data_IF_412380927496
#
_entry.id   IF_412380927496
#
_cell.length_a   1.000
_cell.length_b   1.000
_cell.length_c   1.000
_cell.angle_alpha   90.00
_cell.angle_beta   90.00
_cell.angle_gamma   90.00
#
_symmetry.space_group_name_H-M   'P 1'
#
loop_
_entity.id
_entity.type
_entity.pdbx_description
1 polymer ?
#
# COMPACT_ATOMS: atom_id res chain seq x y z
N UNK A 1 60.49 2.97 31.57
CA UNK A 1 61.49 3.58 30.71
C UNK A 1 61.10 4.08 29.38
N UNK A 2 60.25 5.75 29.89
CA UNK A 2 61.21 6.14 28.95
C UNK A 2 60.84 6.15 27.02
N UNK A 3 60.18 6.92 26.15
CA UNK A 3 60.39 8.19 26.51
C UNK A 3 59.83 9.03 25.29
N UNK A 4 59.24 10.10 25.27
CA UNK A 4 59.97 11.32 24.32
C UNK A 4 59.32 11.28 23.09
N UNK A 5 58.27 11.77 22.37
CA UNK A 5 57.88 13.49 22.41
C UNK A 5 58.54 14.17 21.04
N UNK A 6 57.74 15.03 20.71
CA UNK A 6 58.33 15.78 20.04
C UNK A 6 57.29 16.51 18.62
N UNK A 7 57.07 18.03 19.09
CA UNK A 7 55.85 18.89 18.92
C UNK A 7 57.15 20.07 17.72
N UNK A 8 56.76 20.31 16.89
CA UNK A 8 57.18 21.85 16.23
C UNK A 8 55.63 22.12 15.13
N UNK A 9 55.35 23.28 15.74
CA UNK A 9 54.79 24.34 15.22
C UNK A 9 55.02 24.82 13.36
N UNK A 10 53.83 25.46 13.45
CA UNK A 10 53.54 26.58 13.38
C UNK A 10 54.49 28.09 12.50
N UNK A 11 53.58 28.40 11.43
CA UNK A 11 53.56 29.53 10.50
C UNK A 11 53.24 29.60 9.42
N UNK A 12 52.38 30.64 8.72
CA UNK A 12 52.54 32.25 9.15
C UNK A 12 52.11 32.63 7.98
N UNK A 13 51.46 33.95 8.29
CA UNK A 13 51.54 34.97 6.56
C UNK A 13 51.14 34.26 5.02
N UNK A 14 49.68 35.56 4.83
CA UNK A 14 49.36 36.69 5.07
C UNK A 14 48.78 36.43 3.27
N UNK A 15 47.94 37.58 3.39
CA UNK A 15 46.88 38.64 2.73
C UNK A 15 47.35 38.71 0.94
N UNK A 16 46.32 39.30 0.59
CA UNK A 16 46.38 40.09 -0.44
C UNK A 16 45.24 39.95 -1.66
N UNK A 17 44.40 40.54 -1.92
CA UNK A 17 43.75 40.91 -3.22
C UNK A 17 41.94 41.46 -3.49
N UNK A 18 41.73 42.51 -2.96
CA UNK A 18 40.35 42.83 -3.24
C UNK A 18 40.17 42.90 -4.92
N UNK A 19 39.00 42.40 -5.49
CA UNK A 19 38.97 43.05 -6.69
C UNK A 19 37.17 43.00 -7.33
N UNK A 20 36.33 43.56 -6.70
CA UNK A 20 35.10 44.37 -7.06
C UNK A 20 34.94 44.55 -8.07
N UNK A 21 33.93 43.74 -9.28
CA UNK A 21 33.24 44.51 -10.27
C UNK A 21 31.69 44.19 -10.13
N UNK A 22 30.74 45.60 -9.92
CA UNK A 22 29.57 46.01 -9.56
C UNK A 22 28.81 45.17 -10.69
N UNK A 23 27.29 45.10 -10.67
CA UNK A 23 26.67 45.22 -11.66
C UNK A 23 26.28 46.49 -12.23
N UNK A 24 25.32 46.06 -13.15
CA UNK A 24 23.93 47.41 -13.50
C UNK A 24 22.90 46.82 -13.32
N UNK A 25 22.25 47.05 -12.63
CA UNK A 25 20.33 46.72 -12.84
C UNK A 25 19.86 47.49 -14.08
N UNK A 26 19.31 47.21 -15.18
CA UNK A 26 18.12 47.62 -15.53
C UNK A 26 16.92 46.94 -15.56
N UNK A 27 15.76 47.87 -14.93
CA UNK A 27 14.59 48.15 -15.08
C UNK A 27 14.08 48.69 -16.54
N UNK A 28 12.94 48.25 -16.73
CA UNK A 28 12.17 48.46 -17.57
C UNK A 28 11.17 47.26 -17.74
N UNK A 29 9.57 47.92 -17.08
CA UNK A 29 8.27 47.53 -17.74
C UNK A 29 8.12 46.88 -18.95
N UNK A 30 7.31 45.74 -18.80
CA UNK A 30 6.03 45.41 -19.25
C UNK A 30 4.45 45.58 -19.13
N UNK A 31 3.30 46.16 -19.67
CA UNK A 31 2.20 46.06 -19.37
C UNK A 31 1.28 45.11 -19.43
N UNK A 32 0.52 44.50 -18.80
CA UNK A 32 -0.38 43.45 -18.63
C UNK A 32 -0.99 43.45 -20.29
N UNK A 33 -0.83 42.12 -21.06
CA UNK A 33 -1.93 42.19 -21.74
C UNK A 33 -3.43 41.98 -21.81
N UNK A 34 -4.69 42.31 -22.23
CA UNK A 34 -6.05 42.66 -22.07
C UNK A 34 -6.43 40.98 -22.17
N UNK A 35 -7.49 41.42 -21.49
CA UNK A 35 -8.43 40.94 -20.84
C UNK A 35 -9.83 39.92 -22.21
N UNK A 36 -9.71 39.15 -22.45
CA UNK A 36 -10.36 38.39 -23.22
C UNK A 36 -11.56 37.82 -22.66
N UNK A 37 -13.03 38.58 -21.94
CA UNK A 37 -13.91 38.11 -21.39
C UNK A 37 -14.69 37.76 -22.23
N UNK A 38 -15.11 36.64 -22.57
CA UNK A 38 -16.11 35.89 -23.42
C UNK A 38 -16.39 34.49 -23.97
N UNK A 39 -15.56 33.59 -23.23
CA UNK A 39 -16.72 32.13 -23.89
C UNK A 39 -17.60 31.23 -22.53
N UNK A 40 -18.54 31.85 -22.03
CA UNK A 40 -19.19 30.68 -21.11
C UNK A 40 -18.53 28.99 -21.84
N UNK A 41 -18.07 28.25 -20.92
CA UNK A 41 -17.86 26.91 -21.06
C UNK A 41 -19.36 26.58 -20.43
N UNK A 42 -20.06 26.08 -21.85
CA UNK A 42 -21.00 25.04 -21.22
C UNK A 42 -20.54 24.12 -20.42
N UNK A 43 -21.48 23.87 -19.36
CA UNK A 43 -21.36 22.42 -18.08
C UNK A 43 -21.60 21.27 -18.97
N UNK A 44 -20.30 20.68 -19.60
CA UNK A 44 -20.18 19.55 -20.01
C UNK A 44 -21.21 18.34 -19.44
N UNK A 45 -22.12 17.66 -20.03
CA UNK A 45 -23.02 16.74 -19.48
C UNK A 45 -22.25 15.34 -19.36
N UNK A 46 -22.54 15.26 -17.87
CA UNK A 46 -21.94 13.87 -17.38
C UNK A 46 -22.87 12.22 -18.22
N UNK A 47 -22.03 12.20 -18.56
CA UNK A 47 -21.96 10.64 -19.53
C UNK A 47 -22.92 9.51 -18.54
N UNK A 48 -23.88 9.09 -18.42
CA UNK A 48 -24.36 8.12 -17.80
C UNK A 48 -23.14 7.04 -17.66
N UNK A 49 -22.33 6.81 -16.79
CA UNK A 49 -21.43 5.01 -16.65
C UNK A 49 -22.76 4.25 -15.82
N UNK A 50 -23.97 4.27 -16.54
CA UNK A 50 -24.78 3.00 -15.84
C UNK A 50 -24.26 1.77 -16.60
N UNK A 51 -23.58 0.61 -15.77
CA UNK A 51 -23.22 -0.50 -16.54
C UNK A 51 -22.14 -1.08 -16.33
N UNK A 52 -21.12 -1.17 -15.59
CA UNK A 52 -20.40 -2.17 -14.68
C UNK A 52 -20.53 -2.98 -13.97
N UNK A 53 -21.04 -3.98 -14.94
CA UNK A 53 -21.18 -5.21 -13.74
C UNK A 53 -19.95 -6.22 -13.59
N UNK A 54 -19.48 -6.74 -12.77
CA UNK A 54 -18.78 -7.93 -13.38
C UNK A 54 -19.20 -8.48 -13.91
N UNK A 55 -18.42 -9.42 -14.98
CA UNK A 55 -18.99 -10.41 -15.83
C UNK A 55 -19.53 -11.86 -14.65
N UNK A 56 -20.52 -12.02 -14.32
CA UNK A 56 -20.78 -13.52 -13.52
C UNK A 56 -22.52 -13.11 -12.75
N UNK A 57 -23.19 -12.07 -13.24
CA UNK A 57 -24.81 -12.08 -12.88
C UNK A 57 -25.76 -12.00 -14.16
N UNK A 58 -25.83 -13.09 -14.55
CA UNK A 58 -26.51 -13.45 -15.72
C UNK A 58 -27.80 -13.96 -14.95
N UNK A 59 -29.50 -13.88 -14.45
CA UNK A 59 -29.83 -14.78 -14.26
C UNK A 59 -31.65 -14.02 -13.37
N UNK A 60 -32.39 -13.86 -14.50
CA UNK A 60 -34.08 -13.60 -14.57
C UNK A 60 -34.06 -12.65 -13.77
N UNK A 61 -35.23 -11.62 -13.72
CA UNK A 61 -36.25 -11.38 -13.22
C UNK A 61 -36.86 -9.63 -13.49
N UNK A 62 -37.65 -9.46 -13.71
CA UNK A 62 -38.48 -8.10 -14.02
C UNK A 62 -39.45 -7.71 -12.70
N UNK A 63 -39.55 -6.61 -12.27
CA UNK A 63 -40.56 -6.01 -11.51
C UNK A 63 -39.96 -5.18 -10.21
N UNK A 64 -40.22 -4.53 -10.27
CA UNK A 64 -40.88 -3.47 -9.12
C UNK A 64 -40.00 -2.50 -8.05
N UNK A 65 -40.10 -1.13 -8.38
CA UNK A 65 -39.53 -0.29 -6.83
C UNK A 65 -40.17 -0.74 -5.90
N UNK A 66 -40.11 -1.34 -4.86
CA UNK A 66 -40.26 -1.44 -3.62
C UNK A 66 -39.17 -0.56 -2.43
N UNK A 67 -39.51 0.34 -1.97
CA UNK A 67 -38.71 1.34 -0.38
C UNK A 67 -38.72 -0.19 0.56
N UNK A 68 -37.34 0.42 0.80
CA UNK A 68 -36.98 -0.79 1.82
C UNK A 68 -37.04 -0.17 3.19
N UNK A 69 -38.24 -0.34 3.97
CA UNK A 69 -37.91 0.22 5.28
C UNK A 69 -36.86 -1.01 6.10
N UNK A 70 -36.17 -0.46 7.13
CA UNK A 70 -35.25 -1.20 7.55
C UNK A 70 -35.94 -1.66 9.00
N UNK A 71 -35.87 -3.19 9.18
CA UNK A 71 -36.72 -4.02 10.22
C UNK A 71 -35.28 -4.40 10.58
N UNK A 72 -34.68 -4.16 11.90
CA UNK A 72 -33.82 -4.88 12.84
C UNK A 72 -34.09 -6.35 12.98
N UNK A 73 -34.04 -7.42 12.01
CA UNK A 73 -33.79 -8.80 12.64
C UNK A 73 -32.32 -9.32 12.33
N UNK A 74 -32.07 -10.25 13.18
CA UNK A 74 -30.94 -11.04 12.87
C UNK A 74 -30.82 -12.00 11.55
N UNK A 75 -30.42 -11.58 10.29
CA UNK A 75 -29.93 -12.76 9.36
C UNK A 75 -28.91 -13.35 9.51
N UNK A 76 -29.26 -14.59 9.53
CA UNK A 76 -28.67 -16.24 9.83
C UNK A 76 -28.10 -16.19 8.50
N UNK A 77 -26.73 -16.17 8.62
CA UNK A 77 -25.94 -16.06 7.10
C UNK A 77 -25.98 -17.33 6.86
N UNK A 78 -27.00 -18.44 6.64
CA UNK A 78 -26.66 -20.08 6.17
C UNK A 78 -26.99 -19.99 4.76
N UNK A 79 -26.39 -20.38 4.19
CA UNK A 79 -26.52 -21.23 2.94
C UNK A 79 -26.64 -21.10 1.60
N UNK A 80 -25.69 -20.88 0.66
CA UNK A 80 -26.07 -20.41 -0.54
C UNK A 80 -24.95 -21.56 -1.08
N UNK A 81 -25.18 -22.38 -1.96
CA UNK A 81 -24.79 -23.44 -2.55
C UNK A 81 -23.04 -22.94 -2.96
N UNK A 82 -22.24 -23.90 -2.41
CA UNK A 82 -20.34 -23.40 -3.31
C UNK A 82 -19.60 -22.97 -1.87
N UNK A 83 -19.98 -23.57 -0.97
CA UNK A 83 -18.92 -23.32 -0.05
C UNK A 83 -17.46 -23.87 -0.90
N UNK A 84 -16.76 -22.92 -0.86
CA UNK A 84 -14.81 -23.15 -1.28
C UNK A 84 -14.33 -23.02 0.04
N UNK A 85 -13.82 -24.01 0.17
CA UNK A 85 -13.17 -24.12 1.74
C UNK A 85 -12.09 -23.14 1.99
N UNK A 86 -12.23 -22.26 2.91
CA UNK A 86 -10.87 -21.31 3.52
C UNK A 86 -9.63 -22.20 3.88
N UNK A 87 -9.76 -23.08 3.88
CA UNK A 87 -8.32 -24.34 4.22
C UNK A 87 -8.58 -24.49 5.75
N UNK A 88 -9.21 -23.85 6.86
CA UNK A 88 -9.20 -24.13 8.16
C UNK A 88 -10.55 -24.61 8.52
N UNK A 89 -10.92 -24.94 9.66
CA UNK A 89 -12.17 -25.70 9.91
C UNK A 89 -12.68 -24.53 10.85
N UNK A 90 -13.91 -24.37 11.38
CA UNK A 90 -14.91 -23.31 11.38
C UNK A 90 -14.28 -22.84 12.87
N UNK A 91 -13.76 -23.91 13.67
CA UNK A 91 -13.11 -23.55 14.82
C UNK A 91 -11.75 -22.62 14.56
N UNK A 92 -11.13 -22.99 13.25
CA UNK A 92 -9.76 -22.40 13.12
C UNK A 92 -9.96 -20.62 12.70
N UNK A 93 -11.36 -20.59 11.96
CA UNK A 93 -11.37 -19.34 11.31
C UNK A 93 -11.39 -18.18 12.20
N UNK A 94 -11.59 -17.11 11.83
CA UNK A 94 -10.85 -16.10 12.24
C UNK A 94 -9.38 -15.50 13.07
N UNK A 95 -8.52 -15.55 11.93
CA UNK A 95 -7.32 -15.40 11.59
C UNK A 95 -6.53 -14.91 11.08
N UNK A 96 -5.24 -14.11 11.77
CA UNK A 96 -4.76 -13.46 11.36
C UNK A 96 -2.96 -14.19 11.48
N UNK A 97 -2.40 -14.87 10.13
CA UNK A 97 -1.02 -15.01 10.30
C UNK A 97 -0.02 -13.92 9.49
N UNK A 98 1.08 -13.63 9.89
CA UNK A 98 1.91 -12.86 9.38
C UNK A 98 3.12 -12.95 9.43
N UNK A 99 4.00 -12.92 8.22
CA UNK A 99 5.56 -13.54 8.69
C UNK A 99 5.97 -12.65 9.09
N UNK A 100 6.00 -11.61 9.62
CA UNK A 100 6.80 -10.31 10.23
C UNK A 100 6.18 -9.91 11.66
N UNK A 101 6.19 -10.97 12.28
CA UNK A 101 5.50 -10.88 13.91
C UNK A 101 6.74 -10.30 14.72
N UNK A 102 5.91 -10.09 16.45
CA UNK A 102 6.12 -9.73 17.09
C UNK A 102 8.43 -10.82 17.22
N UNK A 103 9.11 -9.75 16.95
CA UNK A 103 10.46 -10.54 17.39
C UNK A 103 11.00 -10.80 15.71
N UNK A 104 10.32 -10.44 14.97
CA UNK A 104 10.73 -10.59 13.54
C UNK A 104 10.37 -12.23 13.00
N UNK A 105 9.92 -12.84 13.98
CA UNK A 105 9.41 -14.34 13.19
C UNK A 105 7.69 -14.24 13.01
N UNK A 106 7.21 -15.03 12.37
CA UNK A 106 6.06 -15.71 11.91
C UNK A 106 5.08 -15.55 12.82
N UNK A 107 4.39 -14.80 13.51
CA UNK A 107 3.17 -15.36 14.36
C UNK A 107 1.42 -15.30 13.57
N UNK A 108 0.91 -15.95 14.44
CA UNK A 108 -0.42 -16.12 14.43
C UNK A 108 -1.57 -15.69 15.80
N UNK A 109 -2.19 -14.90 14.73
CA UNK A 109 -3.62 -14.36 16.02
C UNK A 109 -4.57 -15.14 15.57
N UNK A 110 -4.91 -16.07 16.10
CA UNK A 110 -6.52 -16.50 16.37
C UNK A 110 -7.18 -16.72 17.61
N UNK A 111 -8.71 -17.18 17.57
CA UNK A 111 -9.46 -16.71 18.10
C UNK A 111 -9.95 -15.46 19.04
N UNK A 112 -10.49 -14.36 17.75
CA UNK A 112 -10.27 -12.82 18.59
C UNK A 112 -11.36 -12.68 19.83
N UNK A 113 -11.32 -11.82 20.83
CA UNK A 113 -11.92 -11.70 21.82
C UNK A 113 -13.25 -10.84 21.24
N UNK A 114 -13.10 -9.96 20.34
CA UNK A 114 -14.15 -8.99 19.15
C UNK A 114 -13.23 -8.84 18.42
N UNK A 115 -13.99 -8.21 17.27
CA UNK A 115 -13.81 -7.95 15.96
C UNK A 115 -14.34 -6.22 16.35
N UNK A 116 -13.52 -5.09 15.88
CA UNK A 116 -13.59 -4.37 15.11
C UNK A 116 -13.63 -3.72 13.79
N UNK A 117 -14.93 -3.34 13.07
CA UNK A 117 -15.14 -3.22 11.70
C UNK A 117 -15.56 -1.99 11.62
N UNK A 118 -15.46 -0.78 10.39
CA UNK A 118 -15.94 -0.07 10.15
C UNK A 118 -16.32 -0.23 8.78
N UNK A 119 -17.58 0.12 8.35
CA UNK A 119 -18.42 -0.03 6.94
C UNK A 119 -18.56 1.09 6.58
N UNK A 120 -18.94 2.10 7.47
CA UNK A 120 -18.86 3.64 6.67
C UNK A 120 -18.07 4.85 7.14
N UNK A 121 -17.69 5.83 6.36
CA UNK A 121 -17.22 6.57 6.55
C UNK A 121 -16.69 7.08 7.93
N UNK A 122 -17.74 7.68 8.67
CA UNK A 122 -17.88 8.45 9.86
C UNK A 122 -17.58 6.74 10.87
N UNK A 123 -17.67 5.95 10.68
CA UNK A 123 -17.21 4.98 11.50
C UNK A 123 -15.48 4.76 11.86
N UNK A 124 -14.93 5.04 10.70
CA UNK A 124 -13.34 4.57 10.62
C UNK A 124 -12.42 5.31 11.77
N UNK A 125 -12.99 6.66 12.12
CA UNK A 125 -12.04 6.71 13.39
C UNK A 125 -12.74 6.20 14.94
N UNK A 126 -14.16 6.65 15.06
CA UNK A 126 -14.27 5.79 15.77
C UNK A 126 -14.19 4.15 16.56
N UNK A 127 -13.48 3.33 15.14
CA UNK A 127 -13.31 1.84 15.30
C UNK A 127 -11.98 1.82 15.62
N UNK A 128 -10.83 3.19 15.00
CA UNK A 128 -9.80 2.83 15.36
C UNK A 128 -9.62 3.43 17.02
N UNK A 129 -10.45 3.70 17.14
CA UNK A 129 -10.28 5.05 19.01
C UNK A 129 -10.82 3.19 19.55
N UNK A 130 -11.66 2.93 19.25
CA UNK A 130 -12.17 1.40 20.26
C UNK A 130 -11.17 -0.08 20.11
N UNK A 131 -10.16 0.08 18.62
CA UNK A 131 -9.32 -0.72 18.67
C UNK A 131 -8.30 -0.32 19.93
N UNK A 132 -7.47 1.26 19.44
CA UNK A 132 -7.07 1.49 20.60
C UNK A 132 -7.33 1.41 22.43
N UNK A 133 -8.10 1.87 22.38
CA UNK A 133 -9.02 1.72 23.82
C UNK A 133 -8.72 0.38 24.26
N UNK A 134 -9.14 -1.21 23.63
CA UNK A 134 -8.37 -2.70 23.97
C UNK A 134 -7.50 -2.71 23.87
N UNK A 135 -6.63 -1.64 23.02
CA UNK A 135 -4.85 -2.39 23.30
C UNK A 135 -4.19 -1.87 24.64
N UNK A 136 -4.71 -0.57 24.84
CA UNK A 136 -4.53 -0.09 26.46
C UNK A 136 -4.56 -1.20 27.28
N UNK A 137 -5.88 -1.71 27.45
CA UNK A 137 -6.42 -2.51 28.04
C UNK A 137 -5.34 -4.22 28.40
N UNK A 138 -5.11 -4.09 27.23
CA UNK A 138 -3.93 -5.30 27.09
C UNK A 138 -4.31 -6.35 26.08
N UNK A 139 -4.72 -5.83 25.41
CA UNK A 139 -5.37 -6.76 23.96
C UNK A 139 -4.05 -6.50 22.66
N UNK A 140 -3.88 -7.30 21.79
CA UNK A 140 -3.24 -7.63 21.10
C UNK A 140 -4.22 -6.81 19.82
N UNK A 141 -3.99 -5.95 18.97
CA UNK A 141 -4.26 -5.73 17.96
C UNK A 141 -4.23 -5.94 16.36
N UNK A 142 -4.64 -7.14 15.82
CA UNK A 142 -4.26 -7.36 14.29
C UNK A 142 -5.21 -6.90 13.39
N UNK A 143 -5.23 -6.87 12.13
CA UNK A 143 -5.96 -7.25 10.50
C UNK A 143 -5.56 -5.76 9.70
N UNK A 144 -6.45 -5.77 8.91
CA UNK A 144 -6.66 -5.14 7.86
C UNK A 144 -7.09 -3.48 7.78
N UNK A 145 -6.73 -2.34 6.95
CA UNK A 145 -6.92 -1.63 7.03
C UNK A 145 -6.95 -1.02 5.45
N UNK A 146 -8.79 -0.68 4.91
CA UNK A 146 -8.64 -0.69 3.00
C UNK A 146 -8.23 0.81 2.79
N UNK A 147 -7.37 0.69 1.45
CA UNK A 147 -7.47 2.18 1.22
C UNK A 147 -8.14 2.78 1.09
N UNK A 148 -9.40 2.74 0.94
CA UNK A 148 -11.05 3.74 0.98
C UNK A 148 -10.82 4.25 2.50
N UNK A 149 -10.38 3.71 3.73
CA UNK A 149 -10.60 4.66 5.25
C UNK A 149 -9.59 6.02 4.72
N UNK A 150 -8.68 6.19 3.84
CA UNK A 150 -8.01 7.24 3.62
C UNK A 150 -8.86 8.57 3.36
N UNK A 151 -9.70 8.19 2.73
CA UNK A 151 -10.74 8.99 2.53
C UNK A 151 -11.39 9.69 3.48
N UNK A 152 -11.75 8.68 4.22
CA UNK A 152 -12.39 9.18 5.96
C UNK A 152 -11.54 9.44 6.79
N UNK A 153 -10.23 9.67 6.84
CA UNK A 153 -9.34 9.88 7.76
C UNK A 153 -8.92 11.74 7.17
N UNK A 154 -9.35 11.62 6.34
CA UNK A 154 -8.52 13.09 5.71
C UNK A 154 -10.17 14.06 5.17
N UNK A 155 -11.03 14.77 6.18
CA UNK A 155 -11.70 15.89 5.66
C UNK A 155 -11.93 16.16 4.29
N UNK A 156 -10.84 16.70 3.73
CA UNK A 156 -10.98 17.12 2.30
C UNK A 156 -11.38 15.95 1.05
N UNK A 157 -11.01 14.82 1.61
CA UNK A 157 -11.46 13.81 1.19
C UNK A 157 -12.69 13.13 1.39
N UNK A 158 -13.10 13.27 2.16
CA UNK A 158 -14.58 12.76 2.46
C UNK A 158 -15.62 12.90 1.40
N UNK A 159 -15.60 13.74 0.36
CA UNK A 159 -16.77 13.78 -0.13
C UNK A 159 -16.35 13.22 -1.66
N UNK A 160 -15.31 12.73 -1.31
CA UNK A 160 -14.53 11.66 -2.82
C UNK A 160 -14.65 10.03 -2.04
N UNK A 161 -15.20 10.01 -1.44
CA UNK A 161 -15.35 8.43 -0.80
C UNK A 161 -16.01 7.62 -1.94
N UNK A 162 -15.83 6.64 -2.34
CA UNK A 162 -15.95 5.66 -3.52
C UNK A 162 -17.32 4.76 -3.04
N UNK A 163 -17.99 4.85 -3.96
CA UNK A 163 -19.43 4.22 -4.02
C UNK A 163 -19.60 3.25 -4.15
N UNK A 164 -20.30 1.86 -3.66
CA UNK A 164 -20.13 0.65 -4.53
C UNK A 164 -18.96 -0.33 -3.85
N UNK A 165 -18.44 0.13 -2.91
CA UNK A 165 -17.52 -1.12 -1.90
C UNK A 165 -18.25 -2.14 -1.48
N UNK A 166 -17.70 -2.99 -1.65
CA UNK A 166 -17.67 -4.73 -1.32
C UNK A 166 -17.17 -4.83 0.34
N UNK A 167 -15.87 -4.11 -0.01
CA UNK A 167 -14.94 -4.82 1.37
C UNK A 167 -15.57 -3.32 2.55
N UNK A 168 -15.36 -3.67 4.01
CA UNK A 168 -15.41 -2.71 4.90
C UNK A 168 -14.34 -1.65 4.51
N UNK A 169 -14.33 -0.72 5.62
CA UNK A 169 -12.77 0.05 5.69
C UNK A 169 -12.38 -0.24 6.19
N UNK A 170 -12.50 -1.24 7.14
CA UNK A 170 -10.88 -1.68 8.53
C UNK A 170 -11.83 -2.78 9.02
N UNK A 171 -11.09 -4.11 9.05
CA UNK A 171 -11.17 -4.98 10.33
C UNK A 171 -10.28 -5.44 11.07
N UNK A 172 -10.20 -5.00 12.39
CA UNK A 172 -9.40 -5.31 13.13
C UNK A 172 -9.74 -6.36 14.19
N UNK A 173 -8.79 -7.39 14.36
CA UNK A 173 -9.39 -8.33 15.42
C UNK A 173 -8.34 -8.16 16.80
N UNK A 174 -9.50 -8.30 18.02
CA UNK A 174 -8.59 -8.34 19.30
C UNK A 174 -8.01 -9.73 19.95
N UNK A 175 -6.68 -9.65 20.30
CA UNK A 175 -6.52 -10.79 20.87
C UNK A 175 -5.89 -10.76 21.89
N UNK A 176 -5.60 -12.19 22.48
CA UNK A 176 -4.93 -12.49 23.07
C UNK A 176 -3.00 -11.81 23.23
N UNK A 177 -2.78 -12.46 22.58
CA UNK A 177 -1.23 -12.89 22.03
C UNK A 177 -1.41 -13.23 20.91
N UNK A 178 0.33 -13.34 20.36
CA UNK A 178 0.53 -14.18 18.98
C UNK A 178 0.75 -15.09 19.46
N UNK A 179 0.55 -16.63 18.57
CA UNK A 179 1.06 -17.99 18.94
C UNK A 179 2.00 -18.09 17.30
N UNK A 180 2.86 -19.50 17.66
CA UNK A 180 3.79 -19.92 16.94
C UNK A 180 2.89 -20.23 15.73
N UNK A 181 3.23 -19.69 14.69
CA UNK A 181 2.77 -19.63 13.29
C UNK A 181 3.06 -20.87 12.29
N UNK A 182 4.20 -21.90 13.03
CA UNK A 182 4.65 -22.67 12.31
C UNK A 182 3.73 -23.79 11.43
N UNK A 183 3.30 -24.54 12.78
CA UNK A 183 1.82 -25.66 12.25
C UNK A 183 1.31 -25.01 11.18
N UNK A 184 0.25 -23.38 11.11
CA UNK A 184 -0.25 -23.12 10.06
C UNK A 184 0.18 -23.42 8.68
N UNK A 185 1.92 -22.87 8.78
CA UNK A 185 2.33 -22.68 7.66
C UNK A 185 2.98 -23.74 7.06
N UNK A 186 3.02 -24.85 7.99
CA UNK A 186 3.33 -26.21 7.01
C UNK A 186 2.07 -26.97 6.87
N UNK A 187 0.84 -26.83 7.18
CA UNK A 187 -0.51 -26.93 6.69
C UNK A 187 -0.82 -25.75 5.30
N UNK A 188 -0.30 -24.79 5.09
CA UNK A 188 -0.47 -23.65 4.14
C UNK A 188 0.80 -24.43 3.12
N UNK A 189 1.74 -25.43 3.19
CA UNK A 189 2.55 -25.54 2.45
C UNK A 189 2.25 -26.79 1.98
N UNK A 190 1.35 -27.60 2.54
CA UNK A 190 1.01 -28.98 1.95
C UNK A 190 -0.48 -28.91 1.40
N UNK A 191 -1.25 -28.24 1.62
CA UNK A 191 -2.33 -27.30 1.03
C UNK A 191 -2.38 -26.82 -0.34
N UNK A 192 -0.40 -25.97 -0.14
CA UNK A 192 -0.37 -24.97 -1.39
C UNK A 192 -0.22 -26.06 -2.85
N UNK A 193 0.32 -27.58 -2.55
CA UNK A 193 0.55 -28.60 -3.54
C UNK A 193 -0.62 -28.57 -4.34
N UNK A 194 -1.84 -28.24 -4.44
CA UNK A 194 -2.76 -28.70 -4.74
C UNK A 194 -3.85 -27.43 -5.01
N UNK A 195 -3.28 -26.28 -4.78
CA UNK A 195 -4.39 -25.31 -4.79
C UNK A 195 -3.98 -24.56 -6.36
N UNK A 196 -4.72 -24.17 -6.86
CA UNK A 196 -4.75 -23.49 -8.15
C UNK A 196 -5.95 -22.49 -7.97
N UNK A 197 -5.54 -21.68 -9.06
CA UNK A 197 -6.17 -20.22 -9.79
C UNK A 197 -6.34 -20.60 -10.99
N UNK A 198 -7.48 -19.65 -11.73
CA UNK A 198 -7.22 -19.34 -13.25
C UNK A 198 -6.09 -18.13 -13.46
N UNK A 199 -5.73 -17.54 -14.27
CA UNK A 199 -4.12 -17.00 -14.54
C UNK A 199 -5.42 -15.61 -14.39
N UNK A 200 -5.33 -14.63 -13.77
CA UNK A 200 -5.88 -13.46 -13.72
C UNK A 200 -5.80 -12.29 -14.95
N UNK A 201 -7.04 -11.74 -15.24
CA UNK A 201 -7.48 -10.57 -16.05
C UNK A 201 -7.71 -9.30 -15.92
N UNK A 202 -7.07 -8.70 -16.98
CA UNK A 202 -7.86 -7.17 -16.48
C UNK A 202 -9.25 -7.02 -16.68
N UNK A 203 -9.94 -6.45 -15.43
CA UNK A 203 -11.57 -5.75 -15.52
C UNK A 203 -11.48 -4.73 -16.15
N UNK A 204 -10.71 -3.94 -16.95
CA UNK A 204 -10.48 -2.81 -17.44
C UNK A 204 -10.13 -3.00 -18.62
N UNK A 205 -10.29 -2.57 -19.88
CA UNK A 205 -9.67 -2.27 -20.91
C UNK A 205 -8.81 -1.51 -21.62
N UNK A 206 -7.75 -1.82 -22.29
CA UNK A 206 -6.36 -1.06 -22.75
C UNK A 206 -6.96 0.01 -22.40
N UNK A 207 -8.15 0.32 -23.47
CA UNK A 207 -8.24 1.92 -23.89
C UNK A 207 -8.56 2.63 -22.65
N UNK A 208 -9.69 2.30 -21.82
CA UNK A 208 -9.77 2.78 -20.86
C UNK A 208 -8.59 2.92 -20.02
N UNK A 209 -7.73 1.97 -19.48
CA UNK A 209 -6.33 2.53 -19.10
C UNK A 209 -5.84 3.73 -19.89
N UNK A 210 -5.55 3.90 -20.92
CA UNK A 210 -4.89 4.71 -21.54
C UNK A 210 -5.73 6.24 -21.71
N UNK A 211 -6.64 5.89 -21.80
CA UNK A 211 -7.48 7.60 -21.17
C UNK A 211 -7.35 8.11 -19.60
N UNK A 212 -7.29 7.16 -18.71
CA UNK A 212 -7.19 6.91 -17.71
C UNK A 212 -5.40 7.69 -17.28
N UNK A 213 -4.34 7.08 -18.02
CA UNK A 213 -3.36 7.49 -17.78
C UNK A 213 -2.76 8.99 -18.84
N UNK A 214 -3.68 9.64 -19.71
CA UNK A 214 -3.16 10.50 -20.62
C UNK A 214 -4.10 11.71 -19.49
N UNK A 215 -4.72 11.79 -18.53
CA UNK A 215 -5.37 12.38 -17.29
C UNK A 215 -4.16 12.59 -16.67
N UNK A 216 -3.81 11.22 -15.85
CA UNK A 216 -2.84 11.90 -14.98
C UNK A 216 -1.34 12.72 -15.53
N UNK A 217 -1.38 12.58 -16.98
CA UNK A 217 0.13 12.73 -17.31
C UNK A 217 -0.43 14.19 -17.67
N UNK A 218 -1.29 14.50 -17.68
CA UNK A 218 -2.14 15.71 -18.17
C UNK A 218 -2.16 16.82 -16.67
N UNK A 219 -2.51 15.92 -15.67
CA UNK A 219 -2.19 16.71 -14.44
C UNK A 219 -0.32 16.76 -14.01
N UNK A 220 -0.13 16.01 -14.50
CA UNK A 220 1.40 16.09 -14.22
C UNK A 220 2.22 16.98 -15.11
N UNK A 221 1.61 17.56 -16.24
CA UNK A 221 2.42 18.59 -17.17
C UNK A 221 1.57 19.71 -16.91
N UNK A 222 0.60 19.86 -15.86
CA UNK A 222 -0.17 20.68 -15.38
C UNK A 222 0.46 21.35 -14.28
N UNK A 223 1.51 20.99 -13.28
CA UNK A 223 2.09 20.68 -12.04
C UNK A 223 1.30 20.59 -10.58
N UNK A 224 0.04 19.79 -11.24
CA UNK A 224 -1.03 19.47 -10.18
C UNK A 224 0.23 18.76 -9.49
N UNK A 225 0.44 17.52 -9.66
CA UNK A 225 1.34 16.54 -9.01
C UNK A 225 2.84 16.39 -10.11
N UNK A 226 3.54 15.52 -9.01
CA UNK A 226 5.11 14.72 -9.39
C UNK A 226 4.70 13.55 -9.73
N UNK A 227 4.03 12.82 -9.57
CA UNK A 227 3.48 11.44 -9.34
C UNK A 227 1.85 11.10 -8.76
N UNK A 228 1.74 9.55 -9.62
CA UNK A 228 0.05 9.66 -9.27
C UNK A 228 0.04 8.14 -8.98
N UNK A 229 -0.15 6.92 -8.62
CA UNK A 229 -0.07 5.57 -8.43
C UNK A 229 -1.08 4.91 -8.97
N UNK A 230 -1.35 4.70 -10.52
CA UNK A 230 -2.50 4.50 -10.98
C UNK A 230 -2.74 3.26 -11.59
N UNK A 231 -3.78 2.47 -10.61
CA UNK A 231 -4.16 1.17 -11.12
C UNK A 231 -5.26 0.71 -11.28
N UNK A 232 -5.56 -0.82 -11.24
CA UNK A 232 -6.62 -1.41 -12.39
C UNK A 232 -6.81 -2.78 -11.45
N UNK A 233 -7.71 -3.07 -11.71
CA UNK A 233 -8.21 -4.61 -10.60
C UNK A 233 -8.49 -5.64 -12.06
N UNK A 234 -7.75 -6.72 -11.26
CA UNK A 234 -7.25 -8.72 -12.55
C UNK A 234 -8.54 -8.87 -11.60
N UNK A 235 -9.43 -9.55 -12.14
CA UNK A 235 -10.26 -11.20 -11.99
C UNK A 235 -9.58 -12.44 -11.79
N UNK A 236 -9.80 -13.17 -11.12
CA UNK A 236 -9.90 -14.47 -11.20
C UNK A 236 -10.54 -15.50 -10.78
N UNK A 237 -10.32 -17.05 -10.41
CA UNK A 237 -10.85 -17.49 -9.82
C UNK A 237 -10.20 -18.84 -9.51
N UNK A 238 -10.94 -19.31 -7.90
CA UNK A 238 -9.90 -20.47 -7.15
C UNK A 238 -10.76 -21.81 -7.93
N UNK A 239 -9.41 -22.22 -8.66
CA UNK A 239 -9.99 -23.79 -9.41
C UNK A 239 -10.13 -25.01 -7.99
N UNK A 240 -9.06 -24.71 -7.70
CA UNK A 240 -8.99 -25.98 -6.69
C UNK A 240 -8.07 -25.47 -5.45
N UNK A 241 -8.37 -26.21 -4.17
CA UNK A 241 -8.03 -25.98 -2.57
C UNK A 241 -8.47 -25.02 -1.82
N UNK A 242 -7.64 -24.72 -1.43
CA UNK A 242 -8.03 -23.05 -0.56
C UNK A 242 -7.40 -21.84 -0.81
N UNK A 243 -7.76 -21.21 0.11
CA UNK A 243 -7.40 -19.45 0.10
C UNK A 243 -5.57 -19.69 1.02
N UNK A 244 -5.88 -20.63 1.99
CA UNK A 244 -4.35 -20.82 2.76
C UNK A 244 -3.74 -21.94 1.71
N UNK A 245 -3.78 -22.40 1.15
CA UNK A 245 -3.27 -23.12 0.18
C UNK A 245 -2.49 -22.12 -0.99
N UNK A 246 -3.45 -21.68 -1.84
CA UNK A 246 -2.90 -20.16 -2.27
C UNK A 246 -2.03 -19.51 -2.24
N UNK A 247 -1.95 -19.24 -0.15
CA UNK A 247 -0.88 -18.53 0.14
C UNK A 247 0.49 -19.31 0.43
N UNK A 248 0.09 -20.92 0.71
CA UNK A 248 1.08 -21.67 0.06
C UNK A 248 2.06 -21.79 -0.78
N UNK A 249 1.05 -21.83 -1.77
CA UNK A 249 1.41 -21.67 -3.33
C UNK A 249 3.14 -20.58 -3.48
N UNK A 250 2.58 -19.61 -3.09
CA UNK A 250 3.08 -18.44 -3.28
C UNK A 250 4.00 -18.33 -2.45
N UNK A 251 4.26 -18.58 -1.22
CA UNK A 251 5.42 -18.61 -0.41
C UNK A 251 6.37 -19.59 -0.94
N UNK A 252 5.91 -20.73 -1.76
CA UNK A 252 7.55 -21.67 -2.59
C UNK A 252 7.95 -20.43 -3.58
N UNK A 253 7.64 -19.35 -3.97
CA UNK A 253 8.18 -18.63 -5.17
C UNK A 253 9.58 -17.84 -4.11
N UNK A 254 9.60 -17.64 -2.83
CA UNK A 254 10.82 -16.93 -1.95
C UNK A 254 9.80 -16.07 -0.99
N UNK A 255 11.09 -16.01 -0.08
CA UNK A 255 10.30 -15.41 1.39
C UNK A 255 10.04 -13.62 0.49
N UNK A 256 9.16 -13.06 1.33
CA UNK A 256 8.90 -11.26 1.37
C UNK A 256 9.16 -10.99 2.36
N UNK A 257 9.28 -9.52 2.58
CA UNK A 257 9.08 -9.01 3.55
C UNK A 257 8.09 -9.28 5.03
N UNK A 258 7.20 -8.85 4.46
CA UNK A 258 5.36 -8.90 4.88
C UNK A 258 4.55 -9.63 4.50
N UNK A 259 4.78 -11.25 4.03
CA UNK A 259 3.46 -12.12 4.14
C UNK A 259 2.34 -11.97 4.84
N UNK A 260 1.42 -11.99 4.51
CA UNK A 260 0.37 -11.89 5.68
C UNK A 260 -1.10 -12.94 4.72
N UNK A 261 -1.40 -13.35 5.91
CA UNK A 261 -2.93 -14.06 5.70
C UNK A 261 -3.84 -13.70 6.33
N UNK A 262 -4.98 -13.12 6.15
CA UNK A 262 -5.88 -12.64 6.95
C UNK A 262 -7.82 -13.77 6.89
N UNK A 263 -8.12 -14.05 7.63
CA UNK A 263 -9.59 -14.25 7.37
C UNK A 263 -10.20 -14.25 8.90
N UNK A 264 -10.78 -12.98 8.97
CA UNK A 264 -11.35 -12.43 10.10
C UNK A 264 -13.08 -12.77 10.04
N UNK A 265 -13.89 -13.26 8.86
CA UNK A 265 -15.09 -13.93 9.07
C UNK A 265 -15.63 -12.44 8.60
N UNK A 266 -15.32 -11.89 8.10
CA UNK A 266 -15.99 -10.55 7.74
C UNK A 266 -14.91 -9.86 6.45
N UNK A 267 -15.71 -9.11 5.49
CA UNK A 267 -14.79 -8.87 4.99
C UNK A 267 -14.04 -9.94 3.31
N UNK A 268 -13.40 -10.06 2.86
CA UNK A 268 -12.85 -11.17 2.49
C UNK A 268 -11.65 -11.53 2.94
N UNK A 269 -11.45 -13.30 2.64
CA UNK A 269 -10.20 -13.63 2.53
C UNK A 269 -9.17 -12.60 2.41
N UNK A 270 -8.19 -12.51 3.05
CA UNK A 270 -6.54 -11.62 2.37
C UNK A 270 -5.52 -12.34 2.58
N UNK A 271 -4.98 -12.30 1.23
CA UNK A 271 -3.57 -13.48 0.71
C UNK A 271 -2.54 -12.41 0.40
N UNK A 272 -1.58 -11.69 1.06
CA UNK A 272 -0.77 -11.02 0.93
C UNK A 272 0.78 -11.69 0.57
N UNK A 273 1.12 -11.20 -0.14
CA UNK A 273 2.41 -11.23 -0.44
C UNK A 273 3.20 -9.87 -0.48
N UNK A 274 3.21 -8.52 0.60
CA UNK A 274 3.80 -7.34 0.50
C UNK A 274 5.37 -7.64 0.82
N UNK A 275 6.04 -7.10 -0.42
CA UNK A 275 7.62 -6.92 -0.11
C UNK A 275 8.18 -5.33 1.18
N UNK A 276 6.73 -4.78 1.64
CA UNK A 276 7.01 -3.31 1.58
C UNK A 276 6.36 -2.57 3.14
N UNK A 277 7.03 -2.31 3.62
CA UNK A 277 7.15 -2.12 5.49
C UNK A 277 6.25 -0.65 5.15
N UNK A 278 5.04 -0.65 5.89
CA UNK A 278 4.42 0.38 5.80
C UNK A 278 5.01 1.19 7.02
N UNK A 279 4.80 0.86 8.27
CA UNK A 279 5.41 1.50 9.31
C UNK A 279 5.42 0.53 10.42
N UNK A 280 6.84 0.26 10.92
CA UNK A 280 7.29 -0.36 11.95
C UNK A 280 7.69 0.60 13.81
N UNK A 281 7.12 0.57 14.28
CA UNK A 281 7.06 0.99 15.85
C UNK A 281 7.45 -0.01 16.50
N UNK A 282 8.97 0.35 17.59
CA UNK A 282 10.01 -0.10 17.72
C UNK A 282 9.11 0.39 19.63
N UNK A 283 10.18 -0.64 20.27
CA UNK A 283 10.00 -0.04 21.90
C UNK A 283 10.54 1.06 21.96
N UNK A 284 10.07 2.13 22.59
CA UNK A 284 10.94 3.32 22.99
C UNK A 284 10.33 4.55 22.04
N UNK A 285 9.32 4.08 21.30
CA UNK A 285 8.54 5.32 20.28
C UNK A 285 9.18 5.38 19.03
N UNK A 286 10.51 4.84 18.34
CA UNK A 286 10.90 4.78 17.40
C UNK A 286 9.86 4.24 16.33
N UNK A 287 9.50 5.18 15.03
CA UNK A 287 8.85 4.79 14.13
C UNK A 287 9.85 4.52 13.10
N UNK A 288 9.63 4.08 11.96
CA UNK A 288 10.63 3.57 10.74
C UNK A 288 9.55 2.93 9.59
N UNK A 289 9.96 3.95 8.58
CA UNK A 289 9.52 3.31 7.56
C UNK A 289 10.34 3.37 6.09
N UNK A 290 9.95 1.85 5.35
CA UNK A 290 11.06 1.73 4.65
C UNK A 290 10.81 1.36 2.77
N UNK A 291 10.59 2.74 2.46
CA UNK A 291 9.89 2.76 0.67
C UNK A 291 11.05 1.75 0.08
N UNK A 292 10.29 1.34 -0.98
CA UNK A 292 11.01 0.53 -2.46
C UNK A 292 10.60 1.10 -3.62
N UNK A 293 11.37 1.84 -4.45
CA UNK A 293 11.46 2.20 -5.39
C UNK A 293 12.69 1.62 -6.14
N UNK A 294 12.28 0.98 -7.62
CA UNK A 294 13.87 0.95 -8.39
C UNK A 294 13.81 -0.75 -8.01
N UNK A 295 13.90 -1.23 -9.09
CA UNK A 295 13.57 -2.90 -9.18
C UNK A 295 14.38 -3.45 -10.53
N UNK A 296 15.42 -4.25 -10.06
CA UNK A 296 16.14 -4.80 -11.59
C UNK A 296 16.39 -6.17 -11.40
N UNK A 297 16.43 -7.30 -12.58
CA UNK A 297 16.22 -8.34 -12.27
C UNK A 297 17.38 -8.84 -12.01
N UNK A 298 17.46 -10.43 -11.34
CA UNK A 298 18.91 -10.91 -10.61
C UNK A 298 19.07 -11.67 -12.67
N UNK A 299 20.45 -11.66 -12.67
CA UNK A 299 21.04 -12.30 -13.69
C UNK A 299 21.97 -14.04 -12.66
N UNK A 300 21.66 -14.83 -13.77
CA UNK A 300 22.52 -15.85 -13.12
C UNK A 300 24.64 -15.87 -13.61
N UNK A 301 24.56 -15.03 -14.21
CA UNK A 301 26.11 -14.78 -14.76
C UNK A 301 26.61 -13.70 -13.32
N UNK A 302 27.31 -14.01 -12.51
CA UNK A 302 27.68 -12.82 -11.27
C UNK A 302 28.13 -11.69 -12.04
N UNK A 303 29.12 -11.63 -13.20
CA UNK A 303 29.57 -10.56 -13.78
C UNK A 303 28.17 -9.67 -14.22
N UNK A 304 27.15 -10.20 -14.45
CA UNK A 304 26.30 -9.46 -15.80
C UNK A 304 25.10 -9.16 -14.51
N UNK A 305 25.28 -9.72 -13.08
CA UNK A 305 23.91 -9.28 -11.96
C UNK A 305 24.54 -8.30 -11.30
N UNK A 306 26.43 -7.97 -11.16
CA UNK A 306 26.92 -6.91 -10.45
C UNK A 306 26.53 -5.73 -11.00
N UNK A 307 26.86 -5.96 -12.34
CA UNK A 307 26.63 -4.52 -13.46
C UNK A 307 24.81 -3.86 -13.16
N UNK A 308 24.02 -5.06 -13.52
CA UNK A 308 22.67 -4.87 -13.23
C UNK A 308 22.70 -3.96 -12.02
N UNK A 309 22.86 -4.56 -10.97
CA UNK A 309 23.06 -3.93 -9.62
C UNK A 309 23.51 -2.36 -9.78
N UNK A 310 24.59 -2.39 -10.42
CA UNK A 310 25.44 -0.82 -10.27
C UNK A 310 24.61 -0.42 -11.37
N UNK A 311 24.09 -0.40 -12.35
CA UNK A 311 22.92 0.23 -13.23
C UNK A 311 21.89 0.96 -12.09
N UNK A 312 21.28 -0.17 -11.66
CA UNK A 312 19.84 0.29 -11.19
C UNK A 312 20.71 1.49 -9.82
N UNK A 313 21.85 0.93 -9.18
CA UNK A 313 22.78 1.98 -8.06
C UNK A 313 22.24 3.51 -8.63
N UNK A 314 23.23 3.86 -9.61
CA UNK A 314 23.61 4.64 -10.79
C UNK A 314 22.04 5.24 -11.42
N UNK A 315 21.11 4.66 -11.91
CA UNK A 315 19.81 5.09 -12.06
C UNK A 315 19.48 6.33 -11.65
N UNK A 316 19.41 7.49 -12.58
CA UNK A 316 19.42 8.57 -12.00
C UNK A 316 17.62 8.91 -12.13
N UNK A 317 16.96 8.55 -12.68
CA UNK A 317 15.01 8.00 -12.58
C UNK A 317 14.85 7.68 -11.20
N UNK A 318 14.92 6.30 -10.99
CA UNK A 318 15.06 5.24 -9.99
C UNK A 318 15.57 6.39 -8.36
N UNK A 319 16.44 6.48 -8.49
CA UNK A 319 16.86 7.64 -7.52
C UNK A 319 15.84 8.43 -7.27
N UNK A 320 15.54 9.72 -8.17
CA UNK A 320 14.72 10.46 -8.20
C UNK A 320 13.48 10.14 -7.74
N UNK A 321 12.91 9.07 -8.28
CA UNK A 321 11.58 8.68 -7.84
C UNK A 321 11.42 8.37 -6.44
N UNK A 322 12.65 7.39 -6.09
CA UNK A 322 13.03 6.90 -4.17
C UNK A 322 13.13 8.26 -3.61
N UNK A 323 13.96 9.41 -4.06
CA UNK A 323 13.92 10.56 -3.48
C UNK A 323 12.61 11.34 -2.58
N UNK A 324 11.71 11.12 -4.13
CA UNK A 324 10.80 11.94 -4.03
C UNK A 324 9.56 11.22 -3.08
N UNK A 325 9.35 9.68 -2.95
CA UNK A 325 8.60 9.25 -1.64
C UNK A 325 9.51 8.87 -0.09
N UNK A 326 10.61 8.96 -0.48
CA UNK A 326 11.56 9.23 0.97
C UNK A 326 11.22 11.01 1.52
N UNK A 327 10.89 11.59 0.53
CA UNK A 327 10.68 13.05 1.12
C UNK A 327 9.21 13.07 1.37
N UNK A 328 8.39 12.58 1.27
CA UNK A 328 6.78 12.17 1.21
C UNK A 328 6.71 11.99 2.92
N UNK A 329 7.55 10.13 2.48
CA UNK A 329 7.12 9.92 3.99
C UNK A 329 8.26 10.54 5.45
N UNK A 330 8.81 11.32 5.29
CA UNK A 330 9.53 12.81 6.24
C UNK A 330 8.33 13.42 6.22
N UNK A 331 8.02 13.86 5.45
CA UNK A 331 6.81 14.75 5.73
C UNK A 331 5.09 14.07 6.62
N UNK A 332 5.06 12.82 6.48
CA UNK A 332 4.09 12.48 6.98
C UNK A 332 4.45 11.99 8.81
N UNK A 333 5.98 11.44 8.75
CA UNK A 333 6.78 10.71 10.26
C UNK A 333 6.82 12.47 10.79
N UNK A 334 6.72 13.50 10.18
CA UNK A 334 7.17 14.69 10.95
C UNK A 334 6.07 14.99 11.75
N UNK A 335 4.92 14.74 11.07
CA UNK A 335 3.64 15.22 12.27
C UNK A 335 3.35 14.34 13.19
N UNK A 336 4.30 13.58 13.92
CA UNK A 336 4.23 12.78 14.35
C UNK A 336 5.26 12.99 15.55
N UNK A 337 6.53 13.27 14.95
CA UNK A 337 7.73 12.69 15.47
C UNK A 337 8.11 14.15 15.98
N UNK A 338 9.19 14.43 17.27
CA UNK A 338 9.99 15.12 17.62
C UNK A 338 10.18 16.15 16.54
N UNK A 339 10.42 17.54 17.00
CA UNK A 339 11.42 17.86 16.38
C UNK A 339 12.71 18.06 16.00
N UNK A 340 13.41 17.82 14.67
CA UNK A 340 14.55 17.69 14.48
C UNK A 340 15.33 16.06 14.79
N UNK A 341 14.21 15.08 14.66
CA UNK A 341 14.37 13.65 15.33
C UNK A 341 14.28 12.86 14.06
N UNK A 342 13.25 13.39 12.82
CA UNK A 342 13.04 12.47 11.28
C UNK A 342 14.64 12.73 11.07
N UNK A 343 15.26 11.75 10.35
CA UNK A 343 16.23 11.18 9.87
C UNK A 343 15.96 10.06 8.74
N UNK A 344 16.89 10.00 7.83
CA UNK A 344 17.48 8.65 6.47
C UNK A 344 18.57 8.48 6.61
N UNK A 345 18.74 7.50 7.84
CA UNK A 345 20.29 6.55 7.94
C UNK A 345 20.21 5.55 6.73
N UNK A 346 19.64 5.70 5.87
CA UNK A 346 19.39 4.57 4.60
C UNK A 346 19.07 5.10 3.69
N UNK A 347 20.07 5.71 2.21
CA UNK A 347 19.09 6.67 1.46
C UNK A 347 19.77 6.00 0.12
N UNK A 348 19.10 5.19 -0.86
CA UNK A 348 19.11 4.06 -2.19
C UNK A 348 20.29 3.18 -1.78
N UNK A 349 19.69 2.44 -1.07
CA UNK A 349 20.33 1.11 -0.46
C UNK A 349 19.85 -0.13 -1.38
N UNK A 350 20.87 -0.74 -2.02
CA UNK A 350 20.78 -1.96 -2.83
C UNK A 350 21.02 -3.08 -1.94
N UNK A 351 19.49 -3.81 -2.18
CA UNK A 351 19.14 -5.31 -1.28
C UNK A 351 18.71 -5.92 -2.63
N UNK A 352 19.41 -7.44 -2.26
CA UNK A 352 19.55 -8.50 -2.94
C UNK A 352 18.40 -9.06 -2.81
N UNK A 353 16.91 -9.80 -3.18
CA UNK A 353 16.30 -10.58 -3.18
C UNK A 353 16.54 -11.50 -4.20
N UNK A 354 16.18 -13.11 -4.27
CA UNK A 354 16.18 -14.37 -4.61
C UNK A 354 15.99 -14.07 -6.35
N UNK A 355 15.09 -12.94 -6.80
CA UNK A 355 15.13 -12.87 -8.40
C UNK A 355 15.06 -11.26 -8.36
N UNK A 356 15.11 -10.16 -7.69
CA UNK A 356 15.25 -9.13 -8.16
C UNK A 356 16.30 -8.53 -7.40
N UNK A 357 16.99 -7.05 -7.92
CA UNK A 357 17.75 -5.97 -6.83
C UNK A 357 16.73 -5.40 -6.65
N UNK A 358 16.61 -4.28 -5.41
CA UNK A 358 15.57 -3.52 -5.20
C UNK A 358 16.31 -2.43 -4.29
N UNK A 359 16.15 -1.26 -4.92
CA UNK A 359 16.34 0.25 -4.04
C UNK A 359 15.73 0.63 -3.32
N UNK A 360 15.96 0.20 -1.70
CA UNK A 360 15.23 1.06 -0.53
C UNK A 360 16.03 2.33 -0.36
N UNK A 361 15.16 3.31 0.63
CA UNK A 361 15.59 3.95 1.78
C UNK A 361 14.98 3.50 2.79
N UNK A 362 15.44 4.00 4.38
CA UNK A 362 14.68 4.27 4.98
C UNK A 362 14.49 5.55 5.64
N UNK A 363 13.64 5.53 6.27
CA UNK A 363 13.32 6.83 7.31
C UNK A 363 12.82 6.51 8.56
N UNK A 364 13.46 7.48 9.60
CA UNK A 364 13.17 6.77 10.90
C UNK A 364 12.97 8.68 11.65
N UNK A 365 11.91 7.98 12.71
CA UNK A 365 11.84 9.50 13.28
C UNK A 365 11.38 8.83 15.16
N UNK A 366 11.77 9.67 16.04
CA UNK A 366 11.45 9.46 17.02
C UNK A 366 9.84 9.70 17.46
N UNK A 367 8.69 9.50 18.03
CA UNK A 367 7.49 10.04 18.28
C UNK A 367 7.51 10.68 19.59
N UNK A 368 6.53 11.72 19.26
CA UNK A 368 6.95 13.09 20.09
C UNK A 368 5.73 13.08 21.50
N UNK A 369 4.68 11.36 21.37
CA UNK A 369 3.91 11.24 22.34
C UNK A 369 3.82 9.77 22.45
N UNK A 370 3.32 9.55 22.52
CA UNK A 370 2.94 7.60 22.98
C UNK A 370 2.24 7.12 22.12
N UNK A 371 2.56 6.20 21.68
CA UNK A 371 1.74 5.80 19.85
C UNK A 371 0.12 5.53 19.94
N UNK A 372 -0.72 6.11 19.82
CA UNK A 372 -1.86 5.78 19.32
C UNK A 372 -2.71 5.29 17.72
N UNK A 373 -2.93 4.32 17.75
CA UNK A 373 -3.50 3.56 16.47
C UNK A 373 -4.03 5.06 15.58
N UNK A 374 -5.18 5.86 16.04
CA UNK A 374 -6.17 7.02 15.41
C UNK A 374 -4.87 8.01 14.88
N UNK A 375 -4.00 8.43 15.46
CA UNK A 375 -3.17 9.25 15.28
C UNK A 375 -2.00 8.84 13.96
N UNK A 376 -2.04 7.51 14.54
CA UNK A 376 -0.74 6.87 13.69
C UNK A 376 -1.89 6.66 11.95
N UNK A 377 -2.60 6.09 11.86
CA UNK A 377 -3.67 6.23 10.46
C UNK A 377 -4.05 7.68 10.30
N UNK A 378 -4.20 8.57 10.53
CA UNK A 378 -4.29 9.87 10.33
C UNK A 378 -3.33 10.64 10.16
N UNK A 379 -2.03 10.19 10.14
CA UNK A 379 -1.00 11.31 9.94
C UNK A 379 -0.43 10.29 8.60
N UNK A 380 -0.76 9.33 8.39
CA UNK A 380 0.14 8.25 8.03
C UNK A 380 -0.31 7.52 6.30
N UNK A 381 -1.58 7.37 6.55
CA UNK A 381 -2.50 6.46 6.38
C UNK A 381 -3.23 7.07 4.87
N UNK A 382 -3.35 6.84 3.61
CA UNK A 382 -2.81 5.60 3.02
C UNK A 382 -1.04 5.92 2.61
N UNK A 383 -0.20 4.97 2.57
CA UNK A 383 1.43 4.48 2.59
C UNK A 383 1.41 5.55 1.20
N UNK A 384 2.53 6.87 0.73
CA UNK A 384 2.90 7.50 0.38
C UNK A 384 3.20 7.27 -0.97
N UNK A 385 3.60 5.88 -1.11
CA UNK A 385 4.47 4.55 -2.26
C UNK A 385 3.21 4.32 -3.20
N UNK A 386 2.27 4.43 -2.39
CA UNK A 386 0.94 3.91 -3.11
C UNK A 386 -0.25 4.89 -3.31
N UNK A 387 0.27 6.16 -3.19
CA UNK A 387 -0.80 7.37 -3.67
C UNK A 387 0.22 8.46 -4.30
N UNK A 388 1.05 8.87 -3.97
CA UNK A 388 1.77 9.87 -4.89
C UNK A 388 1.85 11.20 -3.77
N UNK A 389 2.45 11.81 -5.02
CA UNK A 389 2.94 13.36 -4.34
C UNK A 389 2.17 14.76 -5.16
N UNK A 390 1.96 15.82 -4.31
CA UNK A 390 1.43 15.71 -2.71
C UNK A 390 0.33 14.66 -2.56
N UNK A 391 0.23 13.87 -1.87
CA UNK A 391 -0.74 12.96 -0.91
C UNK A 391 -2.05 12.88 -1.47
N UNK A 392 -2.75 14.32 -0.86
CA UNK A 392 -4.16 14.62 -1.24
C UNK A 392 -4.41 14.71 -2.33
N UNK A 393 -3.87 15.80 -3.21
CA UNK A 393 -3.73 15.82 -4.72
C UNK A 393 -3.48 14.66 -5.39
N UNK A 394 -3.07 14.02 -5.22
CA UNK A 394 -3.10 12.45 -6.62
C UNK A 394 -3.83 11.51 -5.73
N UNK A 395 -4.63 11.57 -4.43
CA UNK A 395 -5.57 11.01 -4.10
C UNK A 395 -6.73 11.01 -4.90
N UNK A 396 -7.04 12.46 -4.99
CA UNK A 396 -8.07 13.11 -5.67
C UNK A 396 -7.89 13.10 -6.78
N UNK A 397 -6.98 12.85 -7.62
CA UNK A 397 -6.39 12.26 -9.19
C UNK A 397 -7.26 10.72 -8.76
N UNK A 398 -6.86 10.01 -8.66
CA UNK A 398 -7.01 8.33 -8.49
C UNK A 398 -8.32 8.45 -8.41
N UNK A 399 -9.33 8.72 -7.34
CA UNK A 399 -10.73 9.21 -7.63
C UNK A 399 -11.56 9.51 -8.86
N UNK A 400 -10.64 10.64 -9.41
CA UNK A 400 -11.26 10.99 -10.81
C UNK A 400 -11.12 10.22 -11.69
N UNK A 401 -9.92 9.32 -11.59
CA UNK A 401 -9.33 8.25 -12.95
C UNK A 401 -9.64 7.12 -12.65
N UNK A 402 -9.64 6.52 -11.55
CA UNK A 402 -10.46 4.81 -10.94
C UNK A 402 -11.41 5.25 -10.85
N UNK A 403 -12.38 4.06 -11.71
CA UNK A 403 -13.89 3.84 -11.70
C UNK A 403 -14.56 3.40 -10.15
N UNK A 404 -13.64 2.27 -10.07
CA UNK A 404 -13.48 1.24 -8.92
C UNK A 404 -12.72 1.93 -7.71
N UNK A 405 -13.25 0.55 -6.38
CA UNK A 405 -12.57 1.06 -5.02
C UNK A 405 -11.27 -0.01 -5.23
N UNK A 406 -10.63 0.33 -4.41
CA UNK A 406 -8.82 -0.72 -4.35
C UNK A 406 -9.13 -1.76 -3.41
N UNK A 407 -9.93 -1.17 -1.52
CA UNK A 407 -10.36 -2.08 -1.07
C UNK A 407 -9.15 -2.10 -0.41
N UNK A 408 -8.81 -3.39 0.46
CA UNK A 408 -7.66 -3.69 0.77
C UNK A 408 -6.76 -3.59 0.11
N UNK A 409 -6.28 -3.49 -1.27
CA UNK A 409 -4.91 -3.36 -1.88
C UNK A 409 -4.64 -1.46 -1.64
N UNK A 410 -3.71 -1.60 -2.04
CA UNK A 410 -2.95 -0.42 -1.15
C UNK A 410 -2.99 0.01 0.06
N UNK A 411 -4.00 -0.25 0.75
CA UNK A 411 -4.15 -0.57 2.20
C UNK A 411 -3.17 -0.91 3.24
N UNK A 412 -3.60 -1.52 4.21
CA UNK A 412 -2.28 -1.75 5.36
C UNK A 412 -2.83 -3.22 5.84
N UNK A 413 -1.61 -3.78 6.09
CA UNK A 413 -1.74 -5.69 7.16
C UNK A 413 -0.84 -5.51 8.06
N UNK A 414 -1.65 -5.44 9.25
CA UNK A 414 -0.49 -5.62 10.15
C UNK A 414 -1.00 -5.83 12.16
N UNK A 415 0.11 -5.63 12.64
CA UNK A 415 -0.44 -5.59 13.93
C UNK A 415 -0.05 -4.51 14.85
N UNK A 416 -0.46 -4.87 16.31
CA UNK A 416 -0.12 -3.44 17.49
C UNK A 416 -0.18 -4.26 18.40
N UNK A 417 1.00 -4.22 19.43
CA UNK A 417 0.81 -4.64 20.84
C UNK A 417 0.53 -3.65 21.84
N UNK A 418 0.14 -4.48 23.12
CA UNK A 418 -0.13 -3.53 24.31
C UNK A 418 1.05 -2.72 24.66
N UNK A 419 2.23 -2.89 24.11
CA UNK A 419 2.91 -1.88 24.64
C UNK A 419 3.97 -0.44 23.60
N UNK A 420 2.33 -0.79 22.92
CA UNK A 420 2.78 0.49 21.40
C UNK A 420 3.60 -0.74 20.27
N UNK A 421 4.05 -1.34 20.71
CA UNK A 421 5.31 -1.98 19.20
C UNK A 421 4.12 -2.63 17.84
N UNK A 422 4.79 -2.20 16.80
CA UNK A 422 3.55 -2.52 15.83
C UNK A 422 4.71 -2.75 14.90
N UNK A 423 3.74 -3.43 13.37
CA UNK A 423 4.59 -3.84 12.31
C UNK A 423 3.20 -3.41 11.03
N UNK A 424 3.29 -3.16 10.15
CA UNK A 424 2.36 -2.94 9.39
C UNK A 424 2.93 -2.88 8.05
N UNK A 425 2.53 -3.76 6.81
CA UNK A 425 2.63 -3.36 5.49
C UNK A 425 2.05 -2.64 4.79
N UNK A 426 2.35 -1.99 3.43
CA UNK A 426 1.72 -2.07 2.53
C UNK A 426 0.54 -3.03 1.52
N UNK A 427 -0.50 -3.14 1.51
CA UNK A 427 -1.30 -4.08 0.96
C UNK A 427 -0.89 -4.34 -0.29
N UNK A 428 0.01 -4.49 -0.90
CA UNK A 428 0.32 -4.72 -2.86
C UNK A 428 0.57 -6.04 -2.63
N UNK A 429 0.45 -6.66 -4.11
CA UNK A 429 0.62 -8.21 -4.03
C UNK A 429 -0.63 -8.72 -3.20
N UNK A 430 -1.49 -8.07 -3.19
CA UNK A 430 -2.64 -8.93 -2.22
C UNK A 430 -3.87 -9.16 -3.07
N UNK A 431 -4.43 -10.28 -2.54
CA UNK A 431 -5.61 -10.47 -3.24
C UNK A 431 -6.47 -10.60 -2.07
N UNK A 432 -7.65 -10.17 -2.19
CA UNK A 432 -9.20 -10.21 -2.07
C UNK A 432 -10.04 -11.60 -2.35
N UNK A 433 -10.43 -12.80 -1.44
CA UNK A 433 -10.82 -13.89 -1.99
C UNK A 433 -12.54 -13.92 -1.42
N UNK A 434 -13.29 -14.00 -2.38
CA UNK A 434 -15.04 -13.88 -1.67
C UNK A 434 -15.29 -15.62 -2.18
N UNK A 435 -15.39 -16.13 -1.57
CA UNK A 435 -15.75 -17.67 -2.03
C UNK A 435 -14.45 -18.54 -2.93
N UNK A 436 -15.03 -18.33 -4.52
CA UNK A 436 -13.87 -18.87 -5.58
C UNK A 436 -13.41 -17.55 -5.84
N UNK A 437 -14.29 -16.35 -6.03
CA UNK A 437 -13.81 -14.99 -6.60
C UNK A 437 -12.72 -14.42 -5.98
N UNK A 438 -11.43 -13.95 -7.04
CA UNK A 438 -10.25 -13.39 -6.58
C UNK A 438 -9.90 -12.14 -7.42
N UNK A 439 -10.11 -11.23 -6.39
CA UNK A 439 -9.63 -9.92 -7.25
C UNK A 439 -8.33 -9.47 -6.62
N UNK A 440 -7.59 -9.08 -7.90
CA UNK A 440 -5.91 -8.27 -7.07
C UNK A 440 -5.76 -7.36 -8.05
N UNK A 441 -5.70 -5.86 -7.64
CA UNK A 441 -5.20 -4.74 -8.11
C UNK A 441 -3.49 -4.45 -8.55
N UNK A 442 -3.28 -4.31 -9.68
CA UNK A 442 -2.05 -4.01 -9.93
C UNK A 442 -2.11 -2.35 -10.62
N UNK A 443 -0.62 -2.24 -10.44
CA UNK A 443 -0.30 -0.69 -10.91
C UNK A 443 1.27 0.12 -10.85
N UNK A 444 1.50 1.05 -11.37
CA UNK A 444 2.80 1.83 -11.20
C UNK A 444 2.43 3.28 -10.37
N UNK A 445 3.44 3.46 -9.99
CA UNK A 445 3.71 5.24 -9.76
C UNK A 445 3.66 5.70 -11.24
N UNK A 446 2.80 6.17 -11.73
CA UNK A 446 3.23 7.42 -13.04
C UNK A 446 3.75 8.45 -12.68
N UNK A 447 5.19 9.12 -13.96
CA UNK A 447 5.83 10.16 -13.16
C UNK A 447 5.85 10.90 -14.50
N UNK A 448 6.38 11.76 -14.63
CA UNK A 448 6.83 12.64 -15.85
C UNK A 448 7.58 12.14 -16.89
N UNK A 449 7.41 11.52 -17.81
CA UNK A 449 8.00 10.47 -19.04
C UNK A 449 7.76 8.81 -18.84
N UNK A 450 6.75 8.89 -18.42
CA UNK A 450 6.02 7.17 -17.86
C UNK A 450 5.33 7.23 -19.22
N UNK A 451 5.26 6.07 -19.96
CA UNK A 451 4.35 5.47 -20.92
C UNK A 451 3.68 4.72 -21.00
N UNK A 452 2.25 5.07 -21.71
CA UNK A 452 1.07 3.76 -20.91
C UNK A 452 1.52 2.01 -21.64
N UNK A 453 2.37 2.31 -21.97
CA UNK A 453 3.00 0.92 -22.45
C UNK A 453 4.04 0.45 -21.84
N UNK A 454 4.81 1.10 -21.10
CA UNK A 454 5.52 0.98 -20.32
C UNK A 454 4.90 0.54 -18.87
N UNK A 455 4.02 1.54 -18.30
CA UNK A 455 3.37 1.28 -16.91
C UNK A 455 2.15 0.27 -17.15
N UNK A 456 1.47 -0.31 -18.00
CA UNK A 456 0.91 -1.09 -18.36
C UNK A 456 1.45 -2.84 -18.58
N UNK A 457 2.57 -2.63 -19.31
CA UNK A 457 3.37 -3.90 -19.10
C UNK A 457 4.09 -4.32 -17.63
N UNK A 458 4.71 -3.42 -16.97
CA UNK A 458 5.40 -3.16 -15.56
C UNK A 458 4.10 -3.50 -14.43
N UNK A 459 2.43 -2.95 -14.84
CA UNK A 459 1.66 -3.82 -14.27
C UNK A 459 1.31 -5.16 -14.27
N UNK A 460 1.48 -5.77 -15.46
CA UNK A 460 1.03 -6.95 -15.73
C UNK A 460 2.24 -7.45 -15.40
N UNK A 461 3.51 -7.23 -14.95
CA UNK A 461 4.72 -7.92 -14.72
C UNK A 461 4.61 -8.36 -13.25
N UNK A 462 3.90 -7.27 -12.22
CA UNK A 462 3.35 -7.13 -11.00
C UNK A 462 3.27 -8.25 -10.61
N UNK A 463 1.96 -8.84 -11.48
CA UNK A 463 0.86 -9.62 -11.33
C UNK A 463 1.46 -10.88 -11.12
N UNK A 464 2.40 -10.98 -11.92
CA UNK A 464 3.32 -12.41 -11.88
C UNK A 464 3.70 -13.07 -10.85
N UNK A 465 3.47 -12.43 -9.66
CA UNK A 465 3.58 -13.45 -8.11
C UNK A 465 2.93 -14.84 -8.02
N UNK A 466 1.29 -14.86 -8.83
CA UNK A 466 0.58 -15.99 -8.46
C UNK A 466 0.87 -16.84 -9.67
N UNK A 467 1.88 -16.83 -10.66
CA UNK A 467 2.00 -17.95 -11.42
C UNK A 467 2.05 -19.27 -11.08
N UNK A 468 2.66 -19.18 -9.21
CA UNK A 468 3.04 -20.58 -8.80
C UNK A 468 1.58 -21.67 -8.64
N UNK A 469 0.70 -21.02 -8.57
CA UNK A 469 -0.34 -21.54 -8.84
C UNK A 469 -1.74 -21.38 -9.82
N UNK A 470 -1.21 -20.48 -11.04
CA UNK A 470 -2.30 -20.67 -11.69
C UNK A 470 -2.01 -22.19 -12.53
N UNK A 471 -3.44 -22.66 -12.79
CA UNK A 471 -3.43 -23.90 -13.36
C UNK A 471 -3.20 -23.94 -14.82
N UNK A 472 -2.07 -24.58 -15.44
CA UNK A 472 -1.68 -24.70 -16.28
C UNK A 472 -2.70 -25.86 -17.26
N UNK A 473 -3.93 -25.08 -18.24
CA UNK A 473 -4.67 -25.44 -18.59
C UNK A 473 -4.41 -26.79 -19.49
#
# INVERSE_FOLDING_TARGET
MEGRGARAEASGLAAGGAGGLSAPLCADAHSPPEDISGQKMERGRSLPYSGFRLPGLAGAGQGGCVGFRREAAGTDWREGPGRIRCGLEERERRVILVEHGPGEKPALFRQPRGLVVAEAPGEVLPALERAEAARRAGAWVAGWVGYEAGYALEPKLGPRMPEGRREPLLVLGLFDGPEPAAAVLDRAADEGRGAAMTAPEPVVTRGAYDAAMARVQGYIAAGDCYQVNLTFPMAARLVSGSALGLYGAFRRTGAVGHGAFADLGVGPVVVSRSPELFFRLEAGGLIVTRPMKGTAPRDADPARDAAIAEALRVSVKDRAENLMIVDLLRNDISRLAKVGSVKVPALFALERYATVHQMTSTVVGDLAEAPALPGLMAALFPCGSVTGAPKIRAMEIIREVEPFPRGVYCGAVGWMAPDGTADFSVAIRTLSIWGDEIVMNVGGGVVHGSTAEGEWEEALWKARFVNAAVSRG
#
